data_IF_876951474972
#
_entry.id   IF_876951474972
#
_cell.length_a   1.000
_cell.length_b   1.000
_cell.length_c   1.000
_cell.angle_alpha   90.00
_cell.angle_beta   90.00
_cell.angle_gamma   90.00
#
_symmetry.space_group_name_H-M   'P 1'
#
loop_
_entity.id
_entity.type
_entity.pdbx_description
1 polymer ?
#
# COMPACT_ATOMS: atom_id res chain seq x y z
N UNK A 1 10.94 -0.14 -9.48
CA UNK A 1 10.58 0.13 -7.98
C UNK A 1 10.84 -1.25 -7.20
N UNK A 2 11.69 -1.77 -6.52
CA UNK A 2 11.49 -3.35 -6.02
C UNK A 2 10.84 -3.01 -4.13
N UNK A 3 9.33 -3.07 -3.95
CA UNK A 3 9.27 -3.53 -2.91
C UNK A 3 8.79 -4.76 -2.14
N UNK A 4 10.13 -4.70 -1.36
CA UNK A 4 10.50 -6.19 -1.02
C UNK A 4 9.04 -6.18 0.54
N UNK A 5 8.38 -6.70 0.44
CA UNK A 5 7.33 -7.78 1.68
C UNK A 5 7.73 -9.09 1.98
N UNK A 6 8.69 -8.80 3.06
CA UNK A 6 8.99 -10.21 3.50
C UNK A 6 7.85 -11.35 3.99
N UNK A 7 7.70 -12.07 3.86
CA UNK A 7 6.78 -13.36 4.99
C UNK A 7 8.10 -14.02 5.70
N UNK A 8 7.01 -14.53 6.84
CA UNK A 8 7.20 -15.60 7.41
C UNK A 8 7.08 -15.86 9.18
N UNK A 9 6.42 -16.57 9.86
CA UNK A 9 6.93 -17.45 11.13
C UNK A 9 5.46 -17.05 12.07
N UNK A 10 5.01 -18.22 13.44
CA UNK A 10 4.00 -17.93 13.43
C UNK A 10 4.33 -17.85 15.16
N UNK A 11 6.05 -17.40 15.00
CA UNK A 11 6.29 -17.37 16.81
C UNK A 11 6.20 -15.60 16.89
N UNK A 12 6.04 -14.79 16.35
CA UNK A 12 6.78 -13.25 16.19
C UNK A 12 5.30 -12.87 16.27
N UNK A 13 5.53 -11.39 16.33
CA UNK A 13 4.44 -10.52 16.02
C UNK A 13 4.61 -10.10 14.72
N UNK A 14 3.91 -9.68 14.08
CA UNK A 14 4.13 -9.57 12.72
C UNK A 14 3.20 -7.97 12.94
N UNK A 15 4.23 -7.23 12.11
CA UNK A 15 3.88 -5.41 12.35
C UNK A 15 3.82 -5.42 10.80
N UNK A 16 2.66 -4.44 10.33
CA UNK A 16 2.24 -4.41 9.00
C UNK A 16 3.07 -2.79 9.21
N UNK A 17 3.88 -2.39 8.00
CA UNK A 17 3.87 -0.74 8.09
C UNK A 17 3.42 -0.32 6.97
N UNK A 18 3.37 1.06 7.18
CA UNK A 18 2.70 1.68 6.19
C UNK A 18 4.14 2.69 5.84
N UNK A 19 5.59 2.60 5.70
CA UNK A 19 6.59 3.50 5.32
C UNK A 19 6.68 3.44 3.53
N UNK A 20 7.30 4.71 3.17
CA UNK A 20 7.47 4.41 1.72
C UNK A 20 9.19 4.52 1.93
N UNK A 21 9.41 3.42 1.21
CA UNK A 21 11.52 3.26 1.07
C UNK A 21 11.55 3.43 -0.60
N UNK A 22 12.26 5.12 -0.63
CA UNK A 22 13.27 5.39 -1.64
C UNK A 22 14.32 4.83 -1.96
N UNK A 23 14.88 4.28 -2.70
CA UNK A 23 16.05 4.17 -3.01
C UNK A 23 16.80 5.22 -4.54
N UNK A 24 17.96 5.67 -4.41
CA UNK A 24 17.90 6.54 -5.44
C UNK A 24 18.86 5.40 -6.46
N UNK A 25 19.61 4.50 -6.35
CA UNK A 25 20.19 3.77 -6.82
C UNK A 25 21.53 3.81 -6.66
N UNK A 26 22.58 4.83 -5.84
CA UNK A 26 23.94 4.96 -5.81
C UNK A 26 23.79 3.98 -4.33
N UNK A 27 23.12 3.42 -3.65
CA UNK A 27 22.97 3.08 -2.28
C UNK A 27 22.37 3.74 -1.46
N UNK A 28 22.29 4.96 -1.55
CA UNK A 28 21.39 5.99 -0.54
C UNK A 28 19.64 5.40 -0.40
N UNK A 29 19.58 5.92 0.34
CA UNK A 29 17.72 5.83 0.64
C UNK A 29 16.93 6.78 1.32
N UNK A 30 15.95 6.76 1.79
CA UNK A 30 15.10 8.34 2.07
C UNK A 30 13.54 7.30 2.72
N UNK A 31 13.36 7.48 3.96
CA UNK A 31 12.15 6.25 4.84
C UNK A 31 10.99 7.79 4.72
N UNK A 32 9.95 7.39 4.02
CA UNK A 32 8.75 8.26 4.46
C UNK A 32 7.81 7.38 5.24
N UNK A 33 8.04 8.10 6.63
CA UNK A 33 6.59 7.60 7.57
C UNK A 33 5.75 8.63 7.44
N UNK A 34 4.33 7.90 7.15
CA UNK A 34 2.77 8.55 7.02
C UNK A 34 2.26 8.35 8.25
N UNK A 35 1.35 9.87 8.69
CA UNK A 35 0.03 9.12 9.74
C UNK A 35 -0.43 7.99 9.63
N UNK A 36 -0.89 7.21 10.51
CA UNK A 36 -1.88 6.23 10.41
C UNK A 36 -3.12 6.91 9.39
N UNK A 37 -3.73 8.16 10.08
CA UNK A 37 -5.10 8.57 9.69
C UNK A 37 -5.13 9.06 7.73
N UNK A 38 -3.97 9.27 7.86
CA UNK A 38 -3.38 9.45 6.30
C UNK A 38 -3.48 8.35 5.20
N UNK A 39 -2.65 7.32 5.90
CA UNK A 39 -2.26 5.76 5.39
C UNK A 39 -1.95 4.88 6.31
N UNK A 40 -3.01 4.44 6.34
CA UNK A 40 -2.81 2.74 7.26
C UNK A 40 -1.68 2.02 6.85
N UNK A 41 -1.08 1.57 7.56
CA UNK A 41 -0.63 0.11 7.41
C UNK A 41 -1.13 -0.70 6.46
N UNK A 42 -0.61 -1.37 5.30
CA UNK A 42 -0.49 -2.08 3.99
C UNK A 42 0.04 -3.31 3.88
N UNK A 43 -0.52 -4.68 3.84
CA UNK A 43 0.46 -5.32 3.05
C UNK A 43 -0.46 -5.93 1.75
N UNK A 44 0.55 -7.52 1.39
CA UNK A 44 -0.27 -7.78 -0.03
C UNK A 44 -1.48 -7.02 -0.93
N UNK A 45 -1.19 -5.48 -0.85
CA UNK A 45 -1.78 -4.93 -2.04
C UNK A 45 -1.07 -4.56 -3.47
N UNK A 46 -1.56 -4.20 -4.45
CA UNK A 46 -0.73 -3.85 -5.56
C UNK A 46 -0.35 -2.66 -5.29
N UNK A 47 0.68 -2.41 -6.17
CA UNK A 47 1.32 -0.90 -6.21
C UNK A 47 1.66 -1.31 -8.30
N UNK A 48 0.63 -0.31 -8.58
CA UNK A 48 0.76 -0.20 -10.52
C UNK A 48 1.25 1.55 -10.54
N UNK A 49 2.54 2.05 -11.43
CA UNK A 49 2.75 3.33 -11.77
C UNK A 49 1.74 3.54 -12.90
N UNK A 50 0.65 4.84 -12.61
CA UNK A 50 0.39 4.86 -13.81
C UNK A 50 0.70 7.00 -14.00
N UNK A 51 0.85 7.22 -15.16
CA UNK A 51 1.60 8.38 -14.98
C UNK A 51 2.81 9.04 -13.94
N UNK A 52 2.52 10.00 -13.26
CA UNK A 52 2.63 10.23 -12.27
C UNK A 52 2.59 10.11 -10.92
N UNK A 53 1.85 8.93 -10.83
CA UNK A 53 1.03 8.43 -9.21
C UNK A 53 1.71 6.69 -9.32
N UNK A 54 1.72 6.24 -8.09
CA UNK A 54 1.82 4.88 -8.20
C UNK A 54 0.47 4.61 -7.13
N UNK A 55 -0.88 3.90 -7.73
CA UNK A 55 -1.76 3.19 -7.48
C UNK A 55 -1.48 1.80 -6.35
N UNK A 56 -2.12 2.41 -5.24
CA UNK A 56 -2.14 1.41 -4.23
C UNK A 56 -3.50 0.77 -3.56
N UNK A 57 -3.47 -0.67 -4.06
CA UNK A 57 -4.78 -1.23 -4.30
C UNK A 57 -4.61 -1.96 -3.76
N UNK A 58 -5.73 -2.35 -3.11
CA UNK A 58 -6.54 -3.42 -1.91
C UNK A 58 -5.26 -3.92 -0.70
N UNK A 59 -5.36 -4.36 0.05
CA UNK A 59 -5.02 -4.42 1.55
C UNK A 59 -5.11 -6.41 2.31
N UNK A 60 -4.44 -6.97 2.55
CA UNK A 60 -4.66 -8.23 3.77
C UNK A 60 -4.92 -7.52 4.86
N UNK A 61 -4.50 -6.61 5.59
CA UNK A 61 -4.30 -5.87 6.87
C UNK A 61 -4.84 -6.65 8.35
N UNK A 62 -4.41 -6.32 9.23
CA UNK A 62 -5.35 -6.89 10.39
C UNK A 62 -6.84 -7.21 10.42
N UNK A 63 -7.23 -8.30 10.51
CA UNK A 63 -8.42 -9.13 10.80
C UNK A 63 -9.57 -8.26 11.06
N UNK A 64 -9.63 -7.50 12.42
CA UNK A 64 -10.27 -6.56 12.83
C UNK A 64 -10.52 -5.15 12.26
N UNK A 65 -9.66 -4.90 10.97
CA UNK A 65 -9.84 -3.85 10.82
C UNK A 65 -10.37 -3.76 9.26
N UNK A 66 -10.81 -5.12 8.78
CA UNK A 66 -11.56 -4.75 7.82
C UNK A 66 -12.69 -4.54 7.48
N UNK A 67 -13.00 -3.85 6.38
CA UNK A 67 -14.48 -3.63 6.16
C UNK A 67 -15.74 -4.40 4.78
N UNK A 68 -16.25 -4.79 5.33
CA UNK A 68 -16.91 -5.34 4.37
C UNK A 68 -17.39 -4.30 3.13
N UNK A 69 -17.42 -5.22 1.80
CA UNK A 69 -18.05 -4.41 0.52
C UNK A 69 -17.00 -3.23 0.14
N UNK A 70 -15.54 -3.02 1.20
CA UNK A 70 -15.06 -1.76 0.96
C UNK A 70 -13.70 -2.27 0.60
N UNK A 71 -13.24 -1.22 -0.36
CA UNK A 71 -11.64 -1.69 -1.55
C UNK A 71 -10.97 -0.76 -1.20
N UNK A 72 -9.71 -0.52 -0.19
CA UNK A 72 -8.55 0.40 -0.08
C UNK A 72 -8.31 0.81 -1.05
N UNK A 73 -7.57 2.15 -1.54
CA UNK A 73 -7.49 2.39 -2.93
C UNK A 73 -6.67 3.75 -2.46
N UNK A 74 -5.42 3.91 -2.66
CA UNK A 74 -4.59 5.10 -2.39
C UNK A 74 -3.57 4.94 -3.81
N UNK A 75 -3.73 6.85 -4.03
CA UNK A 75 -2.16 6.91 -5.13
C UNK A 75 -1.25 7.66 -4.38
N UNK A 76 0.34 7.55 -5.19
CA UNK A 76 1.32 7.85 -3.86
C UNK A 76 1.64 9.17 -5.56
N UNK A 77 1.84 10.13 -4.96
CA UNK A 77 2.69 11.36 -6.04
C UNK A 77 3.97 10.83 -6.00
N UNK A 78 4.84 10.61 -7.22
CA UNK A 78 6.04 10.18 -7.39
C UNK A 78 7.29 11.51 -7.14
N UNK A 79 6.62 12.66 -7.24
CA UNK A 79 7.45 13.77 -6.81
C UNK A 79 7.50 14.14 -6.04
N UNK A 80 6.63 14.33 -5.08
CA UNK A 80 5.95 15.52 -4.02
C UNK A 80 5.82 14.26 -2.63
N UNK A 81 5.90 12.69 -3.03
CA UNK A 81 5.66 11.77 -2.30
C UNK A 81 4.25 11.45 -1.51
N UNK A 82 3.40 12.57 -1.71
CA UNK A 82 2.16 12.40 -0.86
C UNK A 82 1.60 11.88 -1.21
N UNK A 83 0.52 10.72 0.00
CA UNK A 83 -0.67 9.56 -0.16
C UNK A 83 -1.55 10.33 -0.18
N UNK A 84 -2.57 9.58 -1.07
CA UNK A 84 -4.31 9.90 -0.76
C UNK A 84 -5.24 9.03 -1.06
N UNK A 85 -5.75 9.41 -0.36
CA UNK A 85 -6.92 8.52 -0.39
C UNK A 85 -7.81 8.45 -1.91
N UNK A 86 -7.99 7.73 -2.55
CA UNK A 86 -8.90 7.90 -3.58
C UNK A 86 -10.13 7.48 -3.97
N UNK A 87 -11.18 8.12 -3.51
CA UNK A 87 -12.34 8.01 -3.90
C UNK A 87 -13.04 6.76 -5.02
N UNK A 88 -13.31 5.83 -4.82
CA UNK A 88 -13.81 5.02 -5.61
C UNK A 88 -15.52 4.92 -6.06
N UNK A 89 -15.78 4.95 -7.02
CA UNK A 89 -17.21 4.93 -7.84
C UNK A 89 -17.56 3.46 -8.36
N UNK A 90 -18.98 2.77 -8.40
CA UNK A 90 -19.07 1.58 -8.87
C UNK A 90 -19.26 0.25 -8.12
N UNK A 91 -19.33 -0.59 -8.19
CA UNK A 91 -19.26 -1.78 -7.53
C UNK A 91 -17.61 -2.21 -7.38
N UNK A 92 -17.70 -2.64 -5.85
CA UNK A 92 -16.72 -2.60 -5.32
C UNK A 92 -16.08 -4.63 -5.24
N UNK A 93 -15.17 -4.77 -5.29
CA UNK A 93 -14.88 -6.33 -5.21
C UNK A 93 -14.41 -6.68 -4.00
N UNK A 94 -14.68 -5.91 -2.50
CA UNK A 94 -14.78 -6.18 -1.66
C UNK A 94 -13.22 -6.21 -0.92
N UNK A 95 -12.85 -6.41 0.15
CA UNK A 95 -11.84 -6.08 1.33
C UNK A 95 -10.68 -7.54 0.16
N UNK A 96 -10.28 -7.10 -1.10
CA UNK A 96 -8.88 -8.10 -1.97
C UNK A 96 -7.69 -7.83 -1.40
N UNK A 97 -6.88 -8.72 -1.26
CA UNK A 97 -5.58 -8.84 -1.58
C UNK A 97 -5.41 -9.98 -2.57
N UNK A 98 -3.78 -9.65 -2.52
CA UNK A 98 -2.92 -10.99 -3.24
C UNK A 98 -3.56 -10.91 -5.02
N UNK A 99 -4.00 -9.86 -5.52
CA UNK A 99 -4.92 -9.93 -6.33
C UNK A 99 -3.68 -9.22 -7.53
N UNK A 100 -3.91 -9.09 -8.80
CA UNK A 100 -3.08 -8.64 -9.70
C UNK A 100 -3.23 -7.44 -10.36
N UNK A 101 -2.71 -6.10 -10.65
CA UNK A 101 -3.36 -5.03 -11.26
C UNK A 101 -1.94 -4.76 -12.44
N UNK A 102 -2.50 -3.98 -13.15
CA UNK A 102 -1.87 -3.39 -14.46
C UNK A 102 -2.31 -2.62 -15.07
N UNK A 103 -1.74 -1.26 -15.87
CA UNK A 103 -2.19 -0.01 -16.57
C UNK A 103 -1.01 -0.73 -17.98
#
# INVERSE_FOLDING_TARGET
>A
MNINCLYKSSITPFFIYNDVVVHQGDGTFTIFGYPQDIFPPTDFHTATLVEKYIYIIGCLGYRNERICEYTPVYRLNCHTFNIEKVETNGEKPGWISQHQASY
#
